data_IF_048235317989
#
_entry.id   IF_048235317989
#
_cell.length_a   1.000
_cell.length_b   1.000
_cell.length_c   1.000
_cell.angle_alpha   90.00
_cell.angle_beta   90.00
_cell.angle_gamma   90.00
#
_symmetry.space_group_name_H-M   'P 1'
#
loop_
_entity.id
_entity.type
_entity.pdbx_description
1 polymer ?
#
# COMPACT_ATOMS: atom_id res chain seq x y z
N UNK A 1 33.76 16.55 54.20
CA UNK A 1 34.01 16.33 53.41
C UNK A 1 33.95 15.14 52.72
N UNK A 2 34.40 13.85 52.70
CA UNK A 2 34.15 12.78 52.30
C UNK A 2 32.96 12.29 51.27
N UNK A 3 32.17 12.95 52.11
CA UNK A 3 31.04 11.87 51.89
C UNK A 3 30.01 12.96 51.40
N UNK A 4 30.55 14.00 51.01
CA UNK A 4 29.55 14.79 50.01
C UNK A 4 30.81 14.34 48.45
N UNK A 5 31.22 14.36 48.37
CA UNK A 5 32.44 13.56 47.44
C UNK A 5 31.92 12.11 47.04
N UNK A 6 31.89 11.27 47.91
CA UNK A 6 30.58 10.43 46.82
C UNK A 6 29.35 10.24 46.76
N UNK A 7 28.59 11.39 46.91
CA UNK A 7 26.92 11.52 46.86
C UNK A 7 27.36 12.24 45.48
N UNK A 8 28.27 12.92 45.25
CA UNK A 8 28.42 13.45 43.86
C UNK A 8 28.81 13.04 42.58
N UNK A 9 29.78 11.76 43.10
CA UNK A 9 29.80 10.69 41.76
C UNK A 9 28.82 9.72 42.06
N UNK A 10 28.58 9.34 42.69
CA UNK A 10 27.00 8.53 42.54
C UNK A 10 25.88 9.00 41.56
N UNK A 11 25.70 10.57 42.04
CA UNK A 11 24.48 11.17 41.06
C UNK A 11 25.27 11.37 39.79
N UNK A 12 26.09 11.46 38.99
CA UNK A 12 26.85 10.99 38.26
C UNK A 12 26.95 10.02 37.23
N UNK A 13 27.46 9.37 38.21
CA UNK A 13 26.63 7.70 37.73
C UNK A 13 25.64 7.59 37.38
N UNK A 14 24.33 7.82 37.98
CA UNK A 14 23.02 7.06 37.77
C UNK A 14 22.72 8.63 36.33
N UNK A 15 22.99 9.38 35.88
CA UNK A 15 22.67 10.88 34.71
C UNK A 15 23.75 9.76 33.63
N UNK A 16 24.81 9.13 33.79
CA UNK A 16 24.99 8.30 32.04
C UNK A 16 24.22 6.99 32.09
N UNK A 17 23.28 6.66 33.00
CA UNK A 17 22.49 5.56 32.56
C UNK A 17 21.28 5.83 31.81
N UNK A 18 20.94 7.02 31.49
CA UNK A 18 19.81 7.31 30.88
C UNK A 18 19.91 7.71 29.34
N UNK A 19 21.11 7.58 28.30
CA UNK A 19 21.19 7.38 26.89
C UNK A 19 20.94 6.27 26.32
N UNK A 20 20.37 5.08 26.04
CA UNK A 20 20.26 4.34 25.62
C UNK A 20 18.79 4.20 24.98
N UNK A 21 18.01 5.33 24.57
CA UNK A 21 16.90 4.74 24.44
C UNK A 21 17.53 4.08 22.67
N UNK A 22 16.64 2.54 22.21
CA UNK A 22 17.01 2.22 20.67
C UNK A 22 16.20 3.20 19.82
N UNK A 23 17.08 3.04 18.48
CA UNK A 23 16.15 4.19 17.67
C UNK A 23 14.87 3.85 17.22
N UNK A 24 13.98 4.81 16.84
CA UNK A 24 12.52 4.43 17.00
C UNK A 24 12.72 4.31 15.59
N UNK A 25 12.25 3.56 15.30
CA UNK A 25 11.77 3.08 13.56
C UNK A 25 10.24 2.76 13.39
N UNK A 26 10.21 4.45 12.74
CA UNK A 26 8.82 5.06 12.41
C UNK A 26 8.27 4.27 11.62
N UNK A 27 7.07 3.78 11.64
CA UNK A 27 6.27 3.47 10.15
C UNK A 27 5.93 3.94 9.31
N UNK A 28 6.53 4.35 8.07
CA UNK A 28 6.25 5.43 6.47
C UNK A 28 5.09 5.02 6.46
N UNK A 29 3.96 5.74 6.02
CA UNK A 29 2.86 5.62 4.95
C UNK A 29 3.41 4.81 4.10
N UNK A 30 2.41 3.92 3.56
CA UNK A 30 2.37 3.46 2.68
C UNK A 30 2.13 3.64 0.94
N UNK A 31 2.77 3.16 0.24
CA UNK A 31 1.70 2.73 -0.92
C UNK A 31 1.02 1.59 -1.41
N UNK A 32 -0.12 2.24 -2.83
CA UNK A 32 -0.86 0.81 -3.15
C UNK A 32 -1.03 1.72 -4.98
N UNK A 33 -0.87 0.30 -5.85
CA UNK A 33 -1.15 0.69 -7.09
C UNK A 33 -1.25 -0.62 -7.71
N UNK A 34 -2.18 -0.53 -8.79
CA UNK A 34 -2.82 -1.94 -9.46
C UNK A 34 -1.27 -2.13 -10.01
N UNK A 35 -0.72 -3.70 -9.81
CA UNK A 35 0.55 -4.39 -10.65
C UNK A 35 -0.31 -5.10 -11.87
N UNK A 36 -1.73 -5.51 -11.99
CA UNK A 36 -1.69 -6.03 -13.13
C UNK A 36 -3.40 -6.45 -13.22
N UNK A 37 -3.99 -6.43 -14.00
CA UNK A 37 -5.41 -6.43 -14.47
C UNK A 37 -6.03 -7.82 -15.26
N UNK A 38 -6.60 -8.43 -15.10
CA UNK A 38 -6.56 -9.91 -16.31
C UNK A 38 -8.50 -9.55 -16.30
N UNK A 39 -9.14 -9.41 -18.02
CA UNK A 39 -9.88 -9.38 -18.08
C UNK A 39 -10.40 -10.93 -18.17
N UNK A 40 -11.14 -11.60 -17.35
CA UNK A 40 -11.86 -12.96 -17.13
C UNK A 40 -12.71 -13.61 -18.25
N UNK A 41 -12.98 -14.91 -18.94
CA UNK A 41 -13.77 -15.38 -19.78
C UNK A 41 -15.35 -14.72 -19.59
N UNK A 42 -15.48 -14.70 -18.35
CA UNK A 42 -16.87 -14.31 -17.98
C UNK A 42 -17.34 -12.79 -17.95
N UNK A 43 -16.22 -11.85 -18.53
CA UNK A 43 -16.16 -10.34 -18.33
C UNK A 43 -15.58 -9.76 -16.84
N UNK A 44 -15.96 -10.40 -15.97
CA UNK A 44 -14.85 -10.18 -14.72
C UNK A 44 -13.56 -9.84 -14.83
N UNK A 45 -13.16 -8.75 -13.99
CA UNK A 45 -11.68 -8.22 -13.84
C UNK A 45 -11.24 -8.50 -12.44
N UNK A 46 -10.50 -9.43 -12.61
CA UNK A 46 -9.14 -9.83 -11.62
C UNK A 46 -8.01 -8.85 -11.50
N UNK A 47 -7.68 -8.27 -10.35
CA UNK A 47 -7.22 -7.24 -10.56
C UNK A 47 -5.87 -7.62 -8.95
N UNK A 48 -4.62 -7.56 -9.17
CA UNK A 48 -3.65 -7.47 -8.81
C UNK A 48 -3.32 -6.07 -8.00
N UNK A 49 -3.24 -6.02 -6.39
CA UNK A 49 -2.90 -4.67 -6.15
C UNK A 49 -1.61 -4.74 -5.05
N UNK A 50 -0.96 -3.82 -5.93
CA UNK A 50 0.53 -4.38 -5.17
C UNK A 50 0.59 -3.15 -3.55
N UNK A 51 0.78 -3.46 -2.66
CA UNK A 51 1.23 -2.86 -1.57
C UNK A 51 2.67 -2.42 -1.29
N UNK A 52 3.17 -1.10 -1.19
CA UNK A 52 4.83 -0.93 -0.62
C UNK A 52 4.87 -0.75 0.60
N UNK A 53 5.66 -1.35 1.41
CA UNK A 53 6.09 -1.20 2.65
C UNK A 53 7.80 -0.07 2.75
N UNK A 54 6.99 0.83 2.59
CA UNK A 54 8.60 1.69 3.01
C UNK A 54 9.20 2.58 4.25
N UNK A 55 9.12 1.25 5.05
CA UNK A 55 9.50 1.14 6.80
C UNK A 55 10.36 0.74 6.37
N UNK A 56 11.55 0.40 7.69
CA UNK A 56 12.86 -0.38 7.87
C UNK A 56 12.56 -1.41 8.28
N UNK A 57 11.52 -1.98 8.38
CA UNK A 57 10.93 -3.28 9.27
C UNK A 57 9.70 -3.57 9.04
N UNK A 58 9.81 -4.88 9.17
CA UNK A 58 8.00 -5.78 8.87
C UNK A 58 7.42 -5.22 9.45
N UNK A 59 6.26 -4.23 8.80
CA UNK A 59 4.59 -3.83 8.67
C UNK A 59 3.15 -4.91 8.63
N UNK A 60 2.76 -4.63 9.59
CA UNK A 60 1.49 -6.00 9.36
C UNK A 60 0.44 -4.89 8.63
N UNK A 61 -0.47 -5.62 7.98
CA UNK A 61 -1.31 -4.66 7.03
C UNK A 61 -2.60 -5.44 7.29
N UNK A 62 -3.54 -5.15 8.18
CA UNK A 62 -4.76 -5.49 8.49
C UNK A 62 -5.73 -5.18 7.15
N UNK A 63 -5.83 -4.16 7.14
CA UNK A 63 -7.32 -3.70 6.21
C UNK A 63 -6.64 -2.84 4.80
N UNK A 64 -7.59 -3.30 4.16
CA UNK A 64 -7.39 -1.87 2.74
C UNK A 64 -8.33 -1.78 2.25
N UNK A 65 -9.05 0.00 2.38
CA UNK A 65 -10.37 0.26 1.54
C UNK A 65 -9.61 1.38 0.43
N UNK A 66 -10.57 0.65 -0.53
CA UNK A 66 -10.05 1.92 -2.24
C UNK A 66 -11.17 1.85 -2.96
N UNK A 67 -11.54 3.67 -3.39
CA UNK A 67 -12.30 3.87 -4.68
C UNK A 67 -11.42 3.65 -5.49
N UNK A 68 -11.63 3.06 -6.45
CA UNK A 68 -11.38 2.67 -8.00
C UNK A 68 -11.90 3.26 -9.06
N UNK A 69 -11.51 4.44 -9.67
CA UNK A 69 -11.52 4.74 -10.61
C UNK A 69 -10.55 4.39 -12.07
N UNK A 70 -11.94 4.01 -13.30
CA UNK A 70 -10.62 3.65 -14.27
C UNK A 70 -11.84 4.50 -15.42
N UNK A 71 -10.34 5.00 -16.54
CA UNK A 71 -11.51 5.64 -17.81
C UNK A 71 -12.03 6.40 -17.58
N UNK A 72 -11.86 7.47 -16.37
CA UNK A 72 -12.77 8.43 -15.78
C UNK A 72 -14.38 8.32 -14.86
N UNK A 73 -14.25 6.92 -15.35
CA UNK A 73 -15.75 6.37 -14.28
C UNK A 73 -15.30 5.41 -13.12
N UNK A 74 -16.42 5.56 -12.26
CA UNK A 74 -16.59 4.60 -11.16
C UNK A 74 -16.43 3.11 -11.43
N UNK A 75 -15.04 2.18 -10.93
CA UNK A 75 -15.18 1.25 -11.02
C UNK A 75 -15.70 0.28 -9.67
N UNK A 76 -15.18 0.20 -9.10
CA UNK A 76 -15.52 -0.35 -7.78
C UNK A 76 -14.80 0.16 -6.21
N UNK A 77 -15.59 0.10 -5.05
CA UNK A 77 -15.38 0.10 -3.50
C UNK A 77 -14.35 -0.59 -3.36
N UNK A 78 -12.89 -1.03 -3.15
CA UNK A 78 -12.45 -2.02 -2.70
C UNK A 78 -12.45 -2.44 -1.56
N UNK A 79 -12.95 -3.09 -0.12
CA UNK A 79 -12.43 -3.77 1.08
C UNK A 79 -12.40 -5.08 1.51
N UNK A 80 -11.03 -4.90 1.48
CA UNK A 80 -10.52 -6.21 2.19
C UNK A 80 -9.84 -6.04 3.47
N UNK A 81 -9.76 -7.66 3.72
CA UNK A 81 -8.78 -7.69 5.08
C UNK A 81 -7.39 -9.12 5.07
N UNK A 82 -6.50 -8.27 4.22
CA UNK A 82 -5.43 -8.90 3.64
C UNK A 82 -4.56 -9.95 4.90
N UNK A 83 -4.38 -9.32 5.81
CA UNK A 83 -3.43 -9.79 7.45
C UNK A 83 -2.54 -10.29 6.71
N UNK A 84 -1.61 -9.54 6.01
CA UNK A 84 -0.02 -9.57 5.74
C UNK A 84 0.90 -8.99 6.05
N UNK A 85 2.34 -9.88 6.56
CA UNK A 85 3.36 -9.24 6.69
C UNK A 85 4.22 -8.63 5.46
N UNK A 86 4.47 -7.72 5.79
CA UNK A 86 5.57 -7.12 4.79
C UNK A 86 6.76 -6.77 4.70
N UNK A 87 7.39 -7.36 4.52
CA UNK A 87 9.11 -7.23 5.15
C UNK A 87 9.71 -5.72 4.84
N UNK A 88 10.55 -4.68 5.78
CA UNK A 88 10.87 -3.96 5.55
C UNK A 88 11.38 -3.11 3.78
N UNK A 89 11.25 -2.03 3.23
CA UNK A 89 11.61 -1.95 1.97
C UNK A 89 11.33 -3.09 0.77
N UNK A 90 9.91 -3.68 0.65
CA UNK A 90 9.49 -4.40 0.40
C UNK A 90 7.85 -4.35 0.03
N UNK A 91 7.41 -5.15 -0.79
CA UNK A 91 6.21 -5.05 -1.25
C UNK A 91 5.42 -6.55 -1.05
N UNK A 92 4.16 -6.88 -1.48
CA UNK A 92 3.26 -7.60 -1.32
C UNK A 92 1.92 -7.70 -2.57
N UNK A 93 1.16 -8.80 -2.94
CA UNK A 93 0.19 -8.59 -3.79
C UNK A 93 -0.82 -9.06 -3.05
N UNK A 94 -1.82 -8.73 -2.87
CA UNK A 94 -3.71 -8.26 -2.64
C UNK A 94 -4.39 -8.54 -3.99
N UNK A 95 -4.96 -9.98 -4.25
CA UNK A 95 -6.04 -9.74 -5.01
C UNK A 95 -7.70 -9.81 -4.89
N UNK A 96 -8.07 -9.22 -5.72
CA UNK A 96 -9.87 -9.07 -5.56
C UNK A 96 -10.21 -8.97 -7.14
N UNK A 97 -11.53 -9.52 -7.34
CA UNK A 97 -12.01 -9.50 -8.67
C UNK A 97 -13.53 -8.37 -8.70
N UNK A 98 -13.49 -7.80 -9.65
CA UNK A 98 -14.83 -7.10 -9.86
C UNK A 98 -15.69 -7.29 -11.16
N UNK A 99 -16.82 -6.95 -10.81
CA UNK A 99 -17.98 -6.93 -11.83
C UNK A 99 -18.13 -5.48 -12.41
N UNK A 100 -17.40 -5.32 -13.52
CA UNK A 100 -17.44 -3.90 -14.26
C UNK A 100 -18.68 -3.78 -14.80
N UNK A 101 -19.53 -2.68 -14.67
CA UNK A 101 -20.56 -2.15 -15.74
C UNK A 101 -19.75 -2.26 -17.42
N UNK A 102 -21.44 -2.28 -17.75
CA UNK A 102 -21.16 -2.03 -19.47
C UNK A 102 -20.31 -0.87 -20.11
N UNK A 103 -20.65 0.08 -19.62
CA UNK A 103 -20.05 1.02 -19.66
C UNK A 103 -18.58 1.14 -19.41
N UNK A 104 -18.03 1.11 -17.93
CA UNK A 104 -17.10 1.09 -17.72
C UNK A 104 -16.36 -0.05 -18.36
N UNK A 105 -17.03 -0.88 -19.26
CA UNK A 105 -15.63 -2.36 -20.05
C UNK A 105 -15.98 -1.66 -21.28
N UNK A 106 -16.64 -0.98 -21.83
CA UNK A 106 -16.55 -0.53 -22.78
C UNK A 106 -15.69 1.11 -23.56
N UNK A 107 -15.83 1.79 -22.05
CA UNK A 107 -14.60 2.79 -22.05
C UNK A 107 -13.21 2.35 -21.92
N UNK A 108 -13.02 1.16 -21.27
CA UNK A 108 -11.75 0.78 -20.79
C UNK A 108 -11.20 0.27 -21.94
N UNK A 109 -12.04 -0.88 -22.63
CA UNK A 109 -11.74 -1.26 -24.01
C UNK A 109 -11.48 -0.18 -25.42
N UNK A 110 -11.52 0.95 -24.72
CA UNK A 110 -11.38 1.83 -26.09
C UNK A 110 -10.16 2.94 -25.54
N UNK A 111 -9.99 2.68 -24.13
CA UNK A 111 -9.01 3.63 -23.92
C UNK A 111 -7.53 2.75 -23.98
N UNK A 112 -7.81 1.37 -23.77
CA UNK A 112 -6.45 0.63 -23.89
C UNK A 112 -6.11 0.58 -25.06
N UNK A 113 -6.80 0.14 -26.07
CA UNK A 113 -5.95 0.49 -27.37
C UNK A 113 -5.76 2.08 -27.83
N UNK A 114 -5.61 2.98 -26.78
CA UNK A 114 -4.76 4.58 -27.87
C UNK A 114 -3.52 4.51 -27.00
N UNK A 115 -2.72 4.68 -27.76
CA UNK A 115 -1.51 5.47 -26.91
C UNK A 115 -1.41 5.87 -25.67
N UNK A 116 -0.49 5.21 -24.99
CA UNK A 116 -0.56 5.44 -22.94
C UNK A 116 -1.62 4.72 -22.73
N UNK A 117 -2.47 3.86 -23.16
CA UNK A 117 -3.02 3.04 -22.34
C UNK A 117 -4.56 3.64 -21.77
N UNK A 118 -5.26 2.67 -20.73
CA UNK A 118 -6.00 3.20 -20.00
C UNK A 118 -5.99 3.57 -18.72
N UNK A 119 -6.24 4.90 -18.38
CA UNK A 119 -6.27 5.64 -16.93
C UNK A 119 -7.03 4.66 -16.00
N UNK A 120 -5.96 4.91 -14.74
CA UNK A 120 -6.82 4.72 -13.89
C UNK A 120 -6.36 5.60 -12.11
N UNK A 121 -7.12 5.79 -11.14
CA UNK A 121 -6.66 6.48 -10.40
C UNK A 121 -7.61 5.28 -9.00
N UNK A 122 -6.40 5.10 -7.87
CA UNK A 122 -6.96 4.07 -6.98
C UNK A 122 -6.49 5.06 -6.03
N UNK A 123 -7.58 4.95 -4.96
CA UNK A 123 -7.24 6.00 -3.34
C UNK A 123 -7.79 5.38 -2.51
N UNK A 124 -7.54 5.43 -1.28
CA UNK A 124 -7.95 5.05 0.07
C UNK A 124 -7.03 5.15 1.15
N UNK A 125 -7.32 3.88 2.30
CA UNK A 125 -6.53 3.71 3.58
C UNK A 125 -6.33 2.45 3.42
N UNK A 126 -5.27 2.29 4.57
CA UNK A 126 -3.94 1.02 4.23
C UNK A 126 -4.15 0.93 6.18
N UNK A 127 -4.59 0.30 6.80
CA UNK A 127 -4.95 -0.05 8.47
C UNK A 127 -3.53 -0.90 8.56
N UNK A 128 -2.77 0.03 9.54
CA UNK A 128 -1.41 -0.82 10.58
C UNK A 128 -2.02 -0.63 11.78
N UNK A 129 -2.16 -2.02 12.51
CA UNK A 129 -2.42 -1.78 13.67
C UNK A 129 -1.29 -1.29 14.77
N UNK A 130 -0.05 -2.01 14.59
CA UNK A 130 1.03 -1.24 15.55
C UNK A 130 1.44 0.41 14.96
N UNK A 131 0.72 0.91 14.22
CA UNK A 131 0.71 2.42 13.84
C UNK A 131 -0.23 2.89 15.08
N UNK A 132 -1.29 2.23 15.05
CA UNK A 132 -2.45 2.52 15.68
C UNK A 132 -3.86 3.52 14.64
N UNK A 133 -3.60 3.78 13.29
CA UNK A 133 -4.17 4.64 12.45
C UNK A 133 -4.24 3.76 11.50
N UNK A 134 -5.13 4.52 10.32
CA UNK A 134 -5.13 3.99 9.01
C UNK A 134 -4.37 5.54 8.11
N UNK A 135 -3.60 4.93 6.96
CA UNK A 135 -2.46 5.32 6.65
C UNK A 135 -3.17 5.76 4.75
N UNK A 136 -3.65 7.15 4.70
CA UNK A 136 -4.41 7.08 2.96
C UNK A 136 -3.30 7.47 1.97
N UNK A 137 -3.66 6.67 1.15
CA UNK A 137 -2.71 6.97 -0.12
C UNK A 137 -3.63 7.07 -1.05
N UNK A 138 -3.14 8.09 -2.34
CA UNK A 138 -3.65 8.43 -3.80
C UNK A 138 -2.53 7.65 -4.64
N UNK A 139 -2.92 7.10 -5.89
CA UNK A 139 -1.94 6.75 -6.92
C UNK A 139 -3.11 7.01 -8.13
N UNK A 140 -2.22 7.64 -9.01
CA UNK A 140 -3.07 7.43 -10.18
C UNK A 140 -1.77 7.26 -11.46
N UNK A 141 -2.53 6.56 -12.39
CA UNK A 141 -1.53 6.05 -13.46
C UNK A 141 -1.88 5.37 -14.66
N UNK A 142 -1.77 4.75 -15.66
CA UNK A 142 -2.27 3.91 -16.89
C UNK A 142 -2.11 2.30 -16.76
N UNK A 143 -3.21 1.78 -17.33
CA UNK A 143 -2.48 0.32 -17.80
C UNK A 143 -2.31 0.16 -18.62
N UNK A 144 -1.29 -0.72 -19.64
CA UNK A 144 -1.24 -1.16 -20.85
C UNK A 144 -1.28 -2.19 -21.22
N UNK A 145 -1.81 -2.86 -22.27
CA UNK A 145 -1.74 -4.36 -22.67
C UNK A 145 -0.16 -4.82 -22.67
N UNK A 146 -0.01 -6.14 -21.90
CA UNK A 146 0.76 -7.01 -21.83
C UNK A 146 1.24 -7.65 -23.26
N UNK A 147 2.52 -7.59 -23.78
CA UNK A 147 2.61 -7.89 -25.19
C UNK A 147 2.57 -9.85 -25.33
N UNK A 148 2.13 -9.86 -26.48
CA UNK A 148 2.41 -11.89 -26.40
C UNK A 148 1.10 -12.09 -25.19
N UNK A 149 0.35 -11.44 -24.55
CA UNK A 149 -0.25 -12.37 -23.29
C UNK A 149 -2.35 -11.34 -23.56
N UNK A 150 -3.13 -11.74 -24.01
CA UNK A 150 -4.24 -11.09 -24.52
C UNK A 150 -5.08 -11.35 -22.90
N UNK A 151 -5.86 -10.12 -23.15
CA UNK A 151 -6.59 -9.61 -21.79
C UNK A 151 -5.67 -9.33 -20.44
N UNK A 152 -4.78 -9.37 -20.45
CA UNK A 152 -3.43 -8.48 -19.35
C UNK A 152 -2.87 -7.48 -19.77
N UNK A 153 -3.12 -6.71 -18.30
CA UNK A 153 -2.78 -5.40 -18.59
C UNK A 153 -1.73 -4.97 -17.31
N UNK A 154 -0.63 -4.26 -17.62
CA UNK A 154 -0.22 -3.73 -16.46
C UNK A 154 0.35 -1.70 -16.51
#
# INVERSE_FOLDING_TARGET
MIRSLHLFFVAVALSLLAGCSPPLHPINPPSASIQQLDVLPDGRWKVQIRIENFSDKTVHYSTFKAALRMSGLAAADISLTPEIDIPGINADIIETTLAPSPDLSKAFASDIRQPGGAPYELNGTIGIPEAGKDFKFEHKSRLSPVPGIPNQYR
#
